data_IF_404904171893
#
_entry.id   IF_404904171893
#
_cell.length_a   1.000
_cell.length_b   1.000
_cell.length_c   1.000
_cell.angle_alpha   90.00
_cell.angle_beta   90.00
_cell.angle_gamma   90.00
#
_symmetry.space_group_name_H-M   'P 1'
#
loop_
_entity.id
_entity.type
_entity.pdbx_description
1 polymer ?
#
# COMPACT_ATOMS: atom_id res chain seq x y z
N UNK A 1 22.93 -19.85 -6.55
CA UNK A 1 21.30 -18.95 -6.22
C UNK A 1 20.64 -18.83 -7.64
N UNK A 2 21.90 -19.18 -9.19
CA UNK A 2 20.84 -19.19 -10.14
C UNK A 2 19.38 -20.32 -10.21
N UNK A 3 19.52 -21.83 -9.82
CA UNK A 3 18.51 -22.80 -9.45
C UNK A 3 17.33 -22.05 -9.05
N UNK A 4 17.47 -21.43 -8.21
CA UNK A 4 16.47 -20.84 -7.12
C UNK A 4 15.24 -19.53 -8.50
N UNK A 5 16.21 -19.03 -8.85
CA UNK A 5 15.58 -17.84 -9.63
C UNK A 5 14.96 -18.70 -11.31
N UNK A 6 15.59 -19.50 -11.75
CA UNK A 6 15.53 -20.62 -12.85
C UNK A 6 13.81 -20.81 -12.29
N UNK A 7 13.68 -21.38 -11.02
CA UNK A 7 12.64 -21.97 -10.53
C UNK A 7 11.44 -20.97 -9.92
N UNK A 8 11.82 -19.95 -10.26
CA UNK A 8 10.73 -18.61 -9.59
C UNK A 8 10.52 -18.27 -11.23
N UNK A 9 11.63 -17.82 -12.19
CA UNK A 9 10.87 -17.80 -14.24
C UNK A 9 10.03 -18.83 -14.00
N UNK A 10 10.24 -19.92 -13.92
CA UNK A 10 8.87 -20.69 -14.51
C UNK A 10 7.85 -20.61 -13.46
N UNK A 11 7.65 -20.68 -12.43
CA UNK A 11 6.59 -19.88 -11.44
C UNK A 11 5.91 -18.63 -12.41
N UNK A 12 6.28 -17.72 -12.21
CA UNK A 12 6.36 -17.00 -12.96
C UNK A 12 5.20 -17.07 -14.40
N UNK A 13 5.84 -17.81 -15.52
CA UNK A 13 5.59 -18.08 -16.73
C UNK A 13 4.19 -18.55 -16.28
N UNK A 14 4.03 -19.56 -15.43
CA UNK A 14 2.84 -20.78 -14.60
C UNK A 14 1.52 -20.02 -14.22
N UNK A 15 2.32 -18.59 -13.70
CA UNK A 15 1.38 -18.02 -13.21
C UNK A 15 0.34 -17.02 -14.25
N UNK A 16 1.15 -16.54 -15.27
CA UNK A 16 0.75 -16.36 -16.28
C UNK A 16 -0.70 -17.17 -17.14
N UNK A 17 0.18 -18.64 -17.57
CA UNK A 17 -0.54 -19.27 -17.71
C UNK A 17 -2.03 -19.56 -17.24
N UNK A 18 -2.16 -19.66 -15.98
CA UNK A 18 -3.05 -20.03 -15.16
C UNK A 18 -3.87 -19.10 -15.73
N UNK A 19 -3.61 -17.62 -15.27
CA UNK A 19 -4.36 -16.42 -15.21
C UNK A 19 -4.97 -16.12 -16.68
N UNK A 20 -4.72 -17.05 -17.53
CA UNK A 20 -5.13 -16.72 -19.10
C UNK A 20 -5.99 -17.54 -19.30
N UNK A 21 -6.05 -19.02 -18.64
CA UNK A 21 -7.03 -20.43 -18.44
C UNK A 21 -8.23 -19.73 -17.56
N UNK A 22 -8.09 -18.75 -16.86
CA UNK A 22 -8.90 -18.33 -15.87
C UNK A 22 -9.34 -17.21 -16.41
N UNK A 23 -8.98 -16.63 -17.99
CA UNK A 23 -9.44 -15.56 -18.27
C UNK A 23 -9.48 -13.74 -17.49
N UNK A 24 -8.32 -14.08 -16.31
CA UNK A 24 -7.88 -13.31 -15.90
C UNK A 24 -6.73 -12.19 -16.45
N UNK A 25 -5.94 -12.78 -17.02
CA UNK A 25 -4.00 -12.19 -17.65
C UNK A 25 -4.27 -11.09 -18.00
N UNK A 26 -5.80 -10.56 -18.13
CA UNK A 26 -5.40 -8.81 -18.31
C UNK A 26 -6.48 -7.69 -17.29
N UNK A 27 -7.16 -8.45 -16.52
CA UNK A 27 -7.53 -8.20 -15.66
C UNK A 27 -6.73 -6.84 -14.41
N UNK A 28 -7.61 -6.10 -13.97
CA UNK A 28 -6.50 -4.99 -12.73
C UNK A 28 -6.48 -6.29 -11.37
N UNK A 29 -5.87 -5.48 -10.64
CA UNK A 29 -5.73 -6.47 -9.23
C UNK A 29 -6.48 -5.44 -8.32
N UNK A 30 -6.61 -5.89 -7.30
CA UNK A 30 -6.86 -5.51 -6.20
C UNK A 30 -7.03 -6.31 -4.66
N UNK A 31 -5.97 -6.24 -3.78
CA UNK A 31 -5.68 -6.88 -2.84
C UNK A 31 -6.46 -5.95 -1.22
N UNK A 32 -6.77 -6.85 -0.54
CA UNK A 32 -7.80 -6.64 0.75
C UNK A 32 -6.58 -7.55 1.89
N UNK A 33 -5.28 -6.58 2.69
CA UNK A 33 -4.79 -7.72 2.93
C UNK A 33 -5.12 -7.62 4.49
N UNK A 34 -6.41 -7.27 5.14
CA UNK A 34 -7.30 -7.43 6.68
C UNK A 34 -7.88 -8.97 6.37
N UNK A 35 -8.38 -9.36 4.99
CA UNK A 35 -8.83 -11.00 4.80
C UNK A 35 -7.89 -11.79 4.00
N UNK A 36 -6.57 -11.01 3.88
CA UNK A 36 -5.55 -11.63 3.09
C UNK A 36 -5.64 -12.20 1.63
N UNK A 37 -6.57 -11.76 1.06
CA UNK A 37 -6.43 -12.12 -0.38
C UNK A 37 -6.38 -10.95 -1.31
N UNK A 38 -6.20 -11.59 -2.92
CA UNK A 38 -5.59 -11.22 -4.07
C UNK A 38 -6.31 -11.42 -4.84
N UNK A 39 -7.09 -10.56 -5.45
CA UNK A 39 -7.69 -10.50 -6.65
C UNK A 39 -7.67 -9.98 -7.78
N UNK A 40 -8.06 -10.90 -9.03
CA UNK A 40 -8.03 -10.10 -10.46
C UNK A 40 -9.46 -10.04 -10.58
N UNK A 41 -9.38 -8.21 -11.21
CA UNK A 41 -10.64 -8.12 -11.12
C UNK A 41 -10.66 -7.49 -12.87
N UNK A 42 -11.95 -7.80 -13.45
CA UNK A 42 -12.10 -7.20 -14.80
C UNK A 42 -12.52 -5.68 -14.72
N UNK A 43 -13.17 -5.03 -15.87
CA UNK A 43 -13.42 -3.78 -16.06
C UNK A 43 -14.55 -3.53 -15.08
N UNK A 44 -15.30 -4.34 -14.86
CA UNK A 44 -16.81 -4.14 -14.06
C UNK A 44 -16.52 -4.24 -12.49
N UNK A 45 -14.94 -4.44 -12.23
CA UNK A 45 -14.81 -4.69 -10.67
C UNK A 45 -15.36 -6.48 -10.23
N UNK A 46 -15.57 -7.35 -11.33
CA UNK A 46 -15.96 -8.61 -11.12
C UNK A 46 -14.63 -8.83 -10.61
N UNK A 47 -14.56 -9.70 -9.74
CA UNK A 47 -12.90 -10.95 -9.69
C UNK A 47 -13.40 -12.06 -10.50
N UNK A 48 -12.69 -12.48 -11.41
CA UNK A 48 -12.51 -13.41 -12.22
C UNK A 48 -11.61 -14.55 -11.43
N UNK A 49 -10.24 -14.25 -10.70
CA UNK A 49 -9.62 -15.11 -10.30
C UNK A 49 -9.21 -14.31 -8.66
N UNK A 50 -8.90 -15.62 -7.85
CA UNK A 50 -8.07 -14.93 -6.42
C UNK A 50 -7.50 -15.89 -6.16
N UNK A 51 -6.21 -15.50 -5.03
CA UNK A 51 -5.40 -16.07 -4.61
C UNK A 51 -5.24 -15.59 -2.51
N UNK A 52 -4.66 -16.34 -1.86
CA UNK A 52 -4.75 -16.00 -0.70
C UNK A 52 -3.10 -15.24 -0.47
N UNK A 53 -2.95 -13.74 0.21
CA UNK A 53 -1.75 -13.44 -0.07
C UNK A 53 -1.24 -12.62 1.35
N UNK A 54 0.11 -12.43 1.20
CA UNK A 54 0.87 -11.73 2.74
C UNK A 54 1.79 -10.62 1.79
N UNK A 55 2.39 -9.94 2.14
CA UNK A 55 3.64 -8.95 2.03
C UNK A 55 4.68 -9.51 2.38
N UNK A 56 5.64 -9.39 1.33
CA UNK A 56 6.87 -10.23 1.78
C UNK A 56 7.46 -9.00 2.04
N UNK A 57 7.93 -8.29 1.14
CA UNK A 57 8.61 -7.20 1.52
C UNK A 57 7.94 -5.51 0.76
N UNK A 58 8.39 -4.39 0.69
CA UNK A 58 8.41 -3.55 0.59
C UNK A 58 9.39 -2.86 -0.14
N UNK A 59 9.50 -2.16 -1.10
CA UNK A 59 10.45 -1.49 -2.19
C UNK A 59 10.56 -0.29 -2.27
N UNK A 60 10.98 1.05 -1.81
CA UNK A 60 10.70 2.12 -1.60
C UNK A 60 11.48 2.79 -2.95
N UNK A 61 11.19 3.38 -3.98
CA UNK A 61 11.97 4.42 -4.99
C UNK A 61 12.64 5.62 -4.43
N UNK A 62 12.45 6.44 -3.12
CA UNK A 62 12.68 7.33 -2.96
C UNK A 62 14.23 7.47 -2.23
N UNK A 63 14.26 6.30 -1.60
CA UNK A 63 15.97 6.03 -0.94
C UNK A 63 16.09 4.45 -1.40
N UNK A 64 15.62 4.04 -2.29
CA UNK A 64 16.55 2.61 -2.67
C UNK A 64 16.69 1.44 -1.65
N UNK A 65 15.74 1.71 -0.87
CA UNK A 65 15.45 0.51 0.69
C UNK A 65 14.39 -0.30 -0.27
N UNK A 66 14.73 -1.43 1.26
CA UNK A 66 14.17 -2.65 0.93
C UNK A 66 13.45 -2.94 2.42
N UNK A 67 12.39 -2.60 2.84
CA UNK A 67 11.73 -2.86 4.28
C UNK A 67 10.90 -4.63 4.02
N UNK A 68 11.44 -5.51 4.66
CA UNK A 68 10.72 -6.76 4.90
C UNK A 68 9.30 -6.73 6.01
N UNK A 69 8.75 -7.67 5.56
CA UNK A 69 7.21 -6.90 5.83
C UNK A 69 7.12 -7.53 7.23
N UNK A 70 7.32 -8.45 7.74
CA UNK A 70 7.47 -8.43 9.17
C UNK A 70 7.97 -6.91 10.53
N UNK A 71 9.20 -6.33 9.21
CA UNK A 71 9.85 -5.21 10.42
C UNK A 71 8.66 -3.76 10.17
N UNK A 72 7.68 -4.06 9.22
CA UNK A 72 6.60 -3.05 9.38
C UNK A 72 5.82 -2.99 9.90
N UNK A 73 6.33 -1.94 10.70
CA UNK A 73 4.68 -1.58 12.35
C UNK A 73 3.58 -0.97 12.22
N UNK A 74 3.56 -0.94 10.44
CA UNK A 74 2.02 -0.31 10.24
C UNK A 74 1.35 -1.71 9.53
N UNK A 75 2.10 -2.54 9.01
CA UNK A 75 1.81 -4.01 8.74
C UNK A 75 0.56 -4.91 9.71
N UNK A 76 -0.38 -5.06 9.50
CA UNK A 76 -0.94 -6.60 10.78
C UNK A 76 -0.09 -7.66 10.43
N UNK A 77 0.13 -8.21 11.49
CA UNK A 77 0.61 -9.15 12.02
C UNK A 77 0.36 -10.15 10.82
N UNK A 78 -0.90 -10.14 10.51
CA UNK A 78 -1.27 -11.56 9.93
C UNK A 78 -1.34 -11.09 8.37
N UNK A 79 -1.22 -10.18 7.75
CA UNK A 79 -0.96 -9.33 6.38
C UNK A 79 0.69 -9.29 5.81
N UNK A 80 1.33 -9.49 7.06
CA UNK A 80 2.99 -9.82 7.07
C UNK A 80 3.51 -11.57 6.84
N UNK A 81 4.12 -12.08 6.64
CA UNK A 81 5.02 -13.00 6.58
C UNK A 81 5.82 -13.59 7.52
N UNK A 82 6.07 -14.35 8.25
CA UNK A 82 6.86 -14.39 9.34
C UNK A 82 8.54 -14.30 9.56
N UNK A 83 9.08 -13.63 10.20
CA UNK A 83 10.23 -13.24 9.91
C UNK A 83 11.26 -14.75 9.70
N UNK A 84 12.11 -14.12 8.46
CA UNK A 84 12.63 -15.30 8.05
C UNK A 84 14.29 -15.23 8.42
N UNK A 85 14.34 -16.60 9.20
CA UNK A 85 16.08 -16.71 9.47
C UNK A 85 17.11 -16.48 8.55
N UNK A 86 18.24 -15.36 9.05
CA UNK A 86 19.28 -15.15 7.87
C UNK A 86 19.18 -13.86 7.10
N UNK A 87 17.48 -13.39 7.03
CA UNK A 87 17.40 -11.75 6.46
C UNK A 87 17.10 -10.81 7.00
N UNK A 88 18.13 -9.49 6.80
CA UNK A 88 17.72 -8.27 7.45
C UNK A 88 16.36 -7.78 7.04
N UNK A 89 16.22 -6.95 8.70
CA UNK A 89 15.20 -6.24 8.58
C UNK A 89 14.74 -5.48 7.12
N UNK A 90 15.91 -4.41 7.27
CA UNK A 90 16.35 -3.59 5.90
C UNK A 90 17.48 -3.75 5.62
N UNK A 91 17.31 -3.65 3.97
CA UNK A 91 18.49 -3.56 3.31
C UNK A 91 18.52 -1.86 2.39
N UNK A 92 19.46 -1.10 2.74
CA UNK A 92 19.54 -0.09 1.70
C UNK A 92 20.53 -0.19 0.97
N UNK A 93 20.63 0.82 -0.75
CA UNK A 93 20.98 1.06 -1.90
C UNK A 93 20.90 -0.16 -2.46
N UNK A 94 19.48 -1.03 -3.14
CA UNK A 94 19.36 -1.50 -3.55
C UNK A 94 18.77 -0.94 -4.90
N UNK A 95 18.92 -1.82 -6.06
CA UNK A 95 18.17 -1.86 -7.28
C UNK A 95 16.96 -2.35 -7.00
N UNK A 96 16.08 -2.93 -8.05
CA UNK A 96 14.83 -3.33 -8.42
C UNK A 96 15.13 -4.74 -8.48
N UNK A 97 16.22 -5.37 -9.22
CA UNK A 97 16.60 -6.66 -9.42
C UNK A 97 16.96 -7.34 -8.10
N UNK A 98 17.82 -6.67 -7.18
CA UNK A 98 18.21 -6.79 -5.50
C UNK A 98 16.69 -7.01 -4.84
N UNK A 99 15.68 -6.12 -4.77
CA UNK A 99 14.39 -5.84 -4.41
C UNK A 99 13.82 -7.13 -4.69
N UNK A 100 13.42 -7.85 -6.41
CA UNK A 100 13.09 -8.80 -6.72
C UNK A 100 13.85 -10.11 -5.78
N UNK A 101 15.00 -9.95 -6.13
CA UNK A 101 15.93 -11.19 -5.58
C UNK A 101 15.08 -11.82 -3.72
N UNK A 102 15.19 -10.52 -3.06
CA UNK A 102 14.88 -10.53 -1.50
C UNK A 102 13.54 -11.23 -1.16
N UNK A 103 12.89 -10.29 -2.45
CA UNK A 103 11.33 -10.97 -2.42
C UNK A 103 11.04 -12.77 -2.85
N UNK A 104 11.78 -12.79 -3.71
CA UNK A 104 11.59 -14.43 -3.94
C UNK A 104 12.22 -15.43 -2.67
N UNK A 105 13.55 -14.62 -2.59
CA UNK A 105 13.94 -15.57 -1.13
C UNK A 105 12.97 -15.87 0.18
N UNK A 106 12.50 -14.30 0.25
CA UNK A 106 11.48 -14.46 1.26
C UNK A 106 10.54 -15.67 0.82
N UNK A 107 9.50 -15.15 -0.31
CA UNK A 107 8.66 -16.46 -1.08
C UNK A 107 8.89 -17.46 -0.80
N UNK A 108 10.16 -17.75 -0.73
CA UNK A 108 10.88 -19.53 -0.77
C UNK A 108 10.62 -19.91 0.55
N UNK A 109 10.94 -18.87 1.72
CA UNK A 109 10.80 -19.67 2.95
C UNK A 109 9.60 -19.78 3.68
N UNK A 110 8.94 -18.48 2.87
CA UNK A 110 7.19 -18.58 3.60
C UNK A 110 6.48 -19.62 2.82
N UNK A 111 7.05 -20.36 1.79
CA UNK A 111 5.77 -21.42 0.94
C UNK A 111 5.33 -20.82 -0.01
N UNK A 112 5.70 -19.48 -0.53
CA UNK A 112 4.59 -19.02 -1.26
C UNK A 112 4.41 -20.13 -3.18
N UNK A 113 3.12 -19.69 -3.33
CA UNK A 113 3.31 -20.38 -4.70
C UNK A 113 4.17 -19.43 -5.88
N UNK A 114 3.67 -18.03 -6.08
CA UNK A 114 4.08 -17.27 -7.12
C UNK A 114 4.30 -15.83 -5.87
N UNK A 115 5.35 -14.72 -6.65
CA UNK A 115 5.32 -12.86 -6.38
C UNK A 115 3.97 -12.45 -7.23
N UNK A 116 3.45 -11.40 -6.50
CA UNK A 116 2.99 -10.50 -7.57
C UNK A 116 3.91 -9.50 -6.76
N UNK A 117 4.00 -8.53 -8.04
CA UNK A 117 4.68 -7.10 -8.22
C UNK A 117 3.45 -5.88 -7.86
N UNK A 118 3.30 -5.15 -7.10
CA UNK A 118 1.83 -4.13 -6.31
C UNK A 118 2.97 -3.35 -6.82
N UNK A 119 2.46 -2.44 -7.76
CA UNK A 119 3.32 -0.89 -8.34
C UNK A 119 2.72 0.06 -7.59
N UNK A 120 2.95 0.42 -7.08
CA UNK A 120 2.73 2.26 -6.42
C UNK A 120 3.57 3.26 -6.93
N UNK A 121 3.07 4.67 -6.58
CA UNK A 121 3.92 5.81 -7.14
C UNK A 121 5.31 5.91 -6.80
N UNK A 122 5.69 5.58 -5.65
CA UNK A 122 6.94 5.51 -4.79
C UNK A 122 7.21 4.53 -3.95
N UNK A 123 6.25 3.47 -4.51
CA UNK A 123 6.67 1.95 -3.80
C UNK A 123 6.38 1.06 -4.44
N UNK A 124 7.10 -0.15 -4.44
CA UNK A 124 6.62 -1.72 -4.90
C UNK A 124 6.20 -2.23 -3.72
N UNK A 125 5.33 -2.94 -3.67
CA UNK A 125 4.95 -4.18 -2.76
C UNK A 125 5.54 -5.26 -3.53
N UNK A 126 6.05 -6.24 -2.66
CA UNK A 126 6.32 -7.64 -3.21
C UNK A 126 5.21 -8.42 -2.46
N UNK A 127 4.24 -9.23 -3.09
CA UNK A 127 3.05 -10.15 -2.37
C UNK A 127 2.88 -11.52 -2.64
N UNK A 128 3.08 -12.51 -1.72
CA UNK A 128 3.10 -13.34 -1.70
C UNK A 128 2.10 -14.25 -2.16
N UNK A 129 1.68 -15.15 -2.98
CA UNK A 129 0.55 -15.26 -3.21
C UNK A 129 0.21 -17.31 -3.09
N UNK A 130 -0.74 -17.88 -2.82
CA UNK A 130 -0.94 -18.87 -1.94
C UNK A 130 -2.60 -19.51 -2.80
N UNK A 131 -2.70 -20.60 -2.95
CA UNK A 131 -3.82 -21.30 -3.44
C UNK A 131 -4.81 -20.32 -4.44
N UNK A 132 -4.08 -20.17 -5.65
CA UNK A 132 -4.88 -19.56 -6.58
C UNK A 132 -5.83 -20.38 -7.44
N UNK A 133 -7.14 -19.64 -7.60
CA UNK A 133 -8.15 -20.37 -7.99
C UNK A 133 -9.15 -19.67 -8.85
N UNK A 134 -10.33 -19.68 -9.28
CA UNK A 134 -11.19 -18.88 -10.05
C UNK A 134 -12.33 -18.38 -8.92
N UNK A 135 -12.28 -17.31 -8.92
CA UNK A 135 -13.53 -16.25 -8.24
C UNK A 135 -14.85 -16.75 -8.60
N UNK A 136 -15.31 -17.81 -7.88
CA UNK A 136 -17.00 -17.86 -8.46
C UNK A 136 -17.96 -17.10 -7.80
N UNK A 137 -17.67 -16.47 -6.71
CA UNK A 137 -19.02 -15.97 -5.87
C UNK A 137 -17.82 -14.67 -4.98
N UNK A 138 -16.47 -15.02 -5.20
CA UNK A 138 -16.41 -13.64 -4.49
C UNK A 138 -16.20 -12.31 -4.91
N UNK A 139 -16.94 -11.55 -4.16
CA UNK A 139 -16.43 -10.18 -4.77
C UNK A 139 -15.63 -9.51 -3.71
N UNK A 140 -15.25 -8.53 -4.33
CA UNK A 140 -14.22 -7.67 -3.33
C UNK A 140 -14.86 -7.14 -3.19
N UNK A 141 -14.85 -6.99 -1.34
CA UNK A 141 -15.25 -5.32 -0.28
C UNK A 141 -14.34 -4.68 -0.25
N UNK A 142 -13.96 -3.47 -0.57
CA UNK A 142 -13.00 -2.62 0.31
C UNK A 142 -13.46 -2.36 1.44
N UNK A 143 -12.70 -2.75 2.27
CA UNK A 143 -12.95 -2.45 3.80
C UNK A 143 -12.68 -0.79 3.96
N UNK A 144 -12.98 -0.31 5.25
CA UNK A 144 -13.07 1.02 5.67
C UNK A 144 -11.72 1.49 5.51
N UNK A 145 -11.72 2.64 4.64
CA UNK A 145 -10.32 3.48 4.39
C UNK A 145 -9.45 3.88 5.70
N UNK A 146 -10.82 4.29 7.02
CA UNK A 146 -10.74 5.14 8.00
C UNK A 146 -9.31 5.39 8.71
N UNK A 147 -8.97 3.69 9.47
CA UNK A 147 -7.79 3.33 10.28
C UNK A 147 -6.53 4.18 9.68
N UNK A 148 -6.19 3.71 8.05
CA UNK A 148 -5.18 3.78 7.19
C UNK A 148 -5.17 5.55 6.85
N UNK A 149 -6.26 6.27 7.03
CA UNK A 149 -6.08 7.75 6.79
C UNK A 149 -6.01 8.06 7.50
N UNK A 150 -6.75 7.72 8.82
CA UNK A 150 -6.64 8.36 10.51
C UNK A 150 -4.73 8.20 11.10
N UNK A 151 -4.33 7.29 10.81
CA UNK A 151 -2.94 6.66 10.83
C UNK A 151 -2.10 7.77 10.03
N UNK A 152 -2.05 8.05 9.32
CA UNK A 152 -1.82 9.01 7.84
C UNK A 152 -1.49 10.32 8.64
N UNK A 153 -3.08 10.79 8.53
CA UNK A 153 -3.08 12.45 8.92
C UNK A 153 -2.35 12.30 10.68
N UNK A 154 -2.73 11.53 12.04
CA UNK A 154 -1.51 11.56 13.06
C UNK A 154 -0.27 11.53 12.81
N UNK A 155 0.55 10.88 11.44
CA UNK A 155 1.38 10.78 11.47
C UNK A 155 1.95 12.18 10.72
N UNK A 156 1.40 12.86 10.22
CA UNK A 156 1.72 14.72 9.33
C UNK A 156 1.42 14.93 10.04
N UNK A 157 0.85 15.21 11.31
CA UNK A 157 0.41 16.23 12.43
C UNK A 157 1.48 16.28 13.15
N UNK A 158 2.27 15.06 13.50
CA UNK A 158 3.31 14.79 14.41
C UNK A 158 4.85 15.27 13.92
N UNK A 159 5.01 15.01 12.35
CA UNK A 159 6.16 15.40 11.78
C UNK A 159 5.92 17.27 11.60
N UNK A 160 4.65 17.60 11.32
CA UNK A 160 4.31 19.26 11.38
C UNK A 160 5.01 19.54 12.77
N UNK A 161 4.98 18.95 13.67
CA UNK A 161 5.20 20.15 15.08
C UNK A 161 6.76 19.37 15.29
N UNK A 162 7.14 18.27 14.52
CA UNK A 162 8.59 18.17 14.83
C UNK A 162 9.86 19.10 14.82
N UNK A 163 10.21 19.73 15.47
CA UNK A 163 11.58 21.25 15.49
C UNK A 163 12.68 20.42 14.42
N UNK A 164 12.82 19.43 14.35
CA UNK A 164 13.84 18.68 12.96
C UNK A 164 13.66 18.66 11.92
N UNK A 165 12.29 18.52 11.53
CA UNK A 165 11.53 17.85 10.72
C UNK A 165 12.03 18.97 9.39
N UNK A 166 12.16 18.63 8.20
CA UNK A 166 12.83 19.18 7.04
C UNK A 166 11.75 19.79 6.08
N UNK A 167 11.21 20.49 5.74
CA UNK A 167 10.35 20.91 5.23
C UNK A 167 9.91 20.63 3.56
N UNK A 168 11.06 20.68 2.92
CA UNK A 168 10.92 20.18 1.90
C UNK A 168 10.23 18.21 2.03
N UNK A 169 10.78 17.51 2.90
CA UNK A 169 10.62 15.97 3.23
C UNK A 169 9.19 16.14 3.31
N UNK A 170 8.83 17.12 4.31
CA UNK A 170 7.34 16.95 4.98
C UNK A 170 6.51 17.01 3.20
N UNK A 171 7.28 18.06 2.71
CA UNK A 171 6.15 18.22 1.65
C UNK A 171 6.34 17.40 0.37
N UNK A 172 7.44 16.82 0.32
CA UNK A 172 7.23 15.21 -0.25
C UNK A 172 6.63 14.42 0.32
N UNK A 173 6.48 13.73 1.72
CA UNK A 173 5.61 13.20 2.21
C UNK A 173 3.93 13.71 1.65
N UNK A 174 4.26 14.43 2.20
CA UNK A 174 2.44 15.13 1.84
C UNK A 174 1.83 15.06 0.69
N UNK A 175 3.42 15.24 -0.72
CA UNK A 175 2.66 14.85 -1.68
C UNK A 175 2.30 13.49 -2.07
N UNK A 176 3.20 12.76 -1.89
CA UNK A 176 3.39 11.29 -2.08
C UNK A 176 1.92 10.73 -1.22
N UNK A 177 1.46 10.88 -0.23
CA UNK A 177 0.02 10.48 0.60
C UNK A 177 -0.91 10.69 -0.04
N UNK A 178 -0.77 11.62 -0.66
CA UNK A 178 -1.78 12.47 -1.17
C UNK A 178 -1.83 11.83 -2.73
N UNK A 179 -1.16 11.52 -3.48
CA UNK A 179 -1.41 10.85 -4.37
C UNK A 179 -2.04 9.47 -4.59
N UNK A 180 -1.80 9.17 -3.30
CA UNK A 180 -1.79 7.21 -2.82
C UNK A 180 -3.32 7.64 -2.69
N UNK A 181 -3.74 8.31 -1.88
CA UNK A 181 -5.53 8.62 -1.67
C UNK A 181 -6.16 8.70 -2.73
N UNK A 182 -5.52 9.80 -3.32
CA UNK A 182 -6.27 10.28 -4.84
C UNK A 182 -6.43 8.65 -5.72
N UNK A 183 -5.31 7.89 -5.91
CA UNK A 183 -5.47 6.72 -6.34
C UNK A 183 -6.54 5.75 -5.98
N UNK A 184 -6.14 5.75 -4.34
CA UNK A 184 -7.39 4.74 -3.49
C UNK A 184 -8.84 5.29 -4.08
N UNK A 185 -8.70 6.49 -3.95
CA UNK A 185 -10.28 7.11 -4.29
C UNK A 185 -11.13 6.31 -5.57
N UNK A 186 -9.94 6.52 -6.84
CA UNK A 186 -10.53 6.54 -8.05
C UNK A 186 -10.42 4.67 -8.16
N UNK A 187 -9.25 3.87 -7.67
CA UNK A 187 -9.60 2.50 -7.71
C UNK A 187 -10.26 1.66 -6.91
N UNK A 188 -10.22 1.79 -5.83
CA UNK A 188 -10.81 0.93 -4.72
C UNK A 188 -11.79 1.55 -3.75
N UNK A 189 -12.75 2.53 -4.46
CA UNK A 189 -13.44 3.53 -3.56
C UNK A 189 -14.22 3.86 -4.31
N UNK A 190 -14.52 4.10 -5.99
CA UNK A 190 -15.22 4.50 -6.74
C UNK A 190 -16.25 4.11 -6.59
N UNK A 191 -17.76 5.22 -6.25
CA UNK A 191 -18.33 4.83 -6.33
C UNK A 191 -19.42 4.47 -4.37
N UNK A 192 -18.02 5.10 -3.84
CA UNK A 192 -18.36 4.27 -2.56
C UNK A 192 -18.75 5.49 -1.66
N UNK A 193 -18.56 5.45 -0.37
CA UNK A 193 -19.19 6.83 0.23
C UNK A 193 -17.86 7.53 0.69
N UNK A 194 -16.64 6.87 0.80
CA UNK A 194 -15.31 6.71 0.77
C UNK A 194 -14.64 7.99 -0.45
N UNK A 195 -15.50 7.77 -1.47
CA UNK A 195 -14.75 7.85 -2.78
C UNK A 195 -14.32 10.01 -2.13
N UNK A 196 -15.64 10.65 -2.19
CA UNK A 196 -15.65 12.09 -1.99
C UNK A 196 -14.63 12.49 -0.96
N UNK A 197 -14.58 12.23 0.48
CA UNK A 197 -13.69 12.32 1.58
C UNK A 197 -12.21 11.85 1.54
N UNK A 198 -11.96 10.71 0.74
CA UNK A 198 -10.53 10.29 -0.45
C UNK A 198 -9.88 11.41 -1.15
N UNK A 199 -10.64 11.59 -1.72
CA UNK A 199 -10.49 12.63 -2.78
C UNK A 199 -9.99 14.09 -2.15
N UNK A 200 -10.64 14.26 -1.16
CA UNK A 200 -10.43 15.98 -0.71
C UNK A 200 -8.95 15.74 0.43
N UNK A 201 -9.00 14.85 1.08
CA UNK A 201 -7.78 14.48 1.82
C UNK A 201 -6.35 14.48 0.89
N UNK A 202 -6.47 13.76 -0.36
CA UNK A 202 -5.79 13.87 -1.20
C UNK A 202 -5.39 15.24 -1.66
N UNK A 203 -6.43 15.83 -2.29
CA UNK A 203 -6.07 17.44 -3.03
C UNK A 203 -5.74 18.03 -1.68
N UNK A 204 -5.94 18.19 -0.37
CA UNK A 204 -5.47 19.20 0.21
C UNK A 204 -3.85 18.85 0.95
N UNK A 205 -3.80 17.45 0.71
CA UNK A 205 -1.98 17.33 0.84
C UNK A 205 -1.13 17.50 -0.07
N UNK A 206 -1.30 17.11 -1.45
CA UNK A 206 -0.87 17.90 -2.18
C UNK A 206 -0.88 19.03 -2.48
N UNK A 207 -1.77 19.75 -2.25
CA UNK A 207 -1.89 21.49 -1.67
C UNK A 207 -1.39 21.83 -0.93
N UNK A 208 -1.07 21.24 0.16
CA UNK A 208 -0.02 21.27 1.47
C UNK A 208 1.52 21.38 1.52
N UNK A 209 1.56 20.12 0.33
CA UNK A 209 3.63 19.50 0.00
C UNK A 209 3.81 20.59 -1.21
N UNK A 210 2.59 20.74 -1.96
CA UNK A 210 3.80 21.71 -3.10
C UNK A 210 4.61 22.95 -2.88
N UNK A 211 3.54 23.79 -2.08
CA UNK A 211 4.71 25.16 -1.43
C UNK A 211 5.86 24.45 -0.73
N UNK A 212 5.91 23.38 0.30
CA UNK A 212 7.04 23.36 0.98
C UNK A 212 8.33 22.88 0.14
N UNK A 213 7.50 21.70 -0.74
CA UNK A 213 8.66 21.39 -1.83
C UNK A 213 9.53 22.60 -2.98
N UNK A 214 8.25 23.81 -2.74
CA UNK A 214 8.83 24.91 -3.94
C UNK A 214 9.74 25.96 -3.46
N UNK A 215 9.37 26.02 -2.29
CA UNK A 215 10.19 27.27 -1.10
C UNK A 215 11.20 26.60 0.00
N UNK A 216 10.79 25.78 0.21
CA UNK A 216 12.21 25.32 1.05
C UNK A 216 11.96 25.45 2.69
N UNK A 217 10.69 26.43 3.11
CA UNK A 217 10.63 27.03 4.51
C UNK A 217 9.49 26.82 5.05
N UNK A 218 9.33 26.68 6.29
CA UNK A 218 8.10 26.47 6.94
C UNK A 218 8.18 27.44 8.12
N UNK A 219 7.89 28.78 8.04
CA UNK A 219 7.48 29.94 9.05
C UNK A 219 6.17 29.29 9.90
N UNK A 220 6.30 29.64 11.37
CA UNK A 220 5.38 29.29 12.18
C UNK A 220 3.66 29.70 11.58
N UNK A 221 3.48 30.83 11.11
CA UNK A 221 2.17 31.05 10.36
C UNK A 221 1.92 30.03 9.42
N UNK A 222 2.86 29.55 8.55
CA UNK A 222 2.42 28.24 7.55
C UNK A 222 2.76 26.76 8.61
N UNK A 223 3.12 27.13 9.43
CA UNK A 223 3.29 25.47 10.21
C UNK A 223 1.98 25.70 10.79
N UNK A 224 1.34 26.51 11.34
CA UNK A 224 -0.16 26.83 12.31
C UNK A 224 -1.41 26.39 11.13
N UNK A 225 -0.89 27.14 10.03
CA UNK A 225 -1.98 27.00 8.91
C UNK A 225 -1.93 24.72 8.07
N UNK A 226 -0.61 24.33 7.74
CA UNK A 226 -1.08 22.97 7.91
C UNK A 226 -1.18 21.94 9.15
N UNK A 227 -1.25 22.91 10.02
CA UNK A 227 -1.89 21.77 11.48
C UNK A 227 -2.99 22.00 11.55
N UNK A 228 -3.55 23.13 10.95
CA UNK A 228 -4.74 23.35 11.28
C UNK A 228 -5.96 22.37 10.17
N UNK A 229 -5.39 22.18 8.93
CA UNK A 229 -5.91 21.31 7.69
C UNK A 229 -5.77 20.11 7.93
N UNK A 230 -4.91 19.41 8.75
CA UNK A 230 -4.49 18.18 8.91
C UNK A 230 -5.57 18.12 9.77
N UNK A 231 -5.95 18.38 10.86
CA UNK A 231 -7.01 18.07 12.27
C UNK A 231 -8.11 18.36 11.76
N UNK A 232 -8.57 19.45 11.21
CA UNK A 232 -9.84 19.38 10.35
C UNK A 232 -9.97 18.35 9.29
N UNK A 233 -9.15 17.65 8.47
CA UNK A 233 -9.06 16.60 8.06
C UNK A 233 -9.55 15.07 9.05
N UNK A 234 -8.72 15.05 9.87
CA UNK A 234 -8.85 13.61 10.89
C UNK A 234 -9.78 13.99 11.85
N UNK A 235 -10.79 14.99 12.36
CA UNK A 235 -12.17 14.93 12.59
C UNK A 235 -12.91 14.79 11.55
N UNK A 236 -13.13 15.14 10.61
CA UNK A 236 -13.69 14.44 9.10
C UNK A 236 -13.70 12.85 9.46
N UNK A 237 -13.02 12.80 9.07
CA UNK A 237 -12.42 10.95 9.32
C UNK A 237 -12.89 9.97 10.89
N UNK A 238 -12.58 10.73 12.01
CA UNK A 238 -13.07 10.43 12.85
C UNK A 238 -14.70 10.46 13.18
N UNK A 239 -15.51 11.30 12.48
CA UNK A 239 -16.82 11.51 12.14
C UNK A 239 -17.45 10.15 11.17
N UNK A 240 -16.32 10.21 10.17
CA UNK A 240 -16.86 9.34 9.16
C UNK A 240 -16.86 7.27 10.20
N UNK A 241 -15.36 7.35 10.59
CA UNK A 241 -15.24 5.91 11.51
C UNK A 241 -16.42 5.64 12.52
N UNK A 242 -16.67 6.87 12.82
CA UNK A 242 -17.81 6.59 14.07
C UNK A 242 -19.33 5.84 13.70
N UNK A 243 -19.68 6.62 12.32
CA UNK A 243 -20.77 6.30 11.49
C UNK A 243 -20.77 4.61 11.25
N UNK A 244 -19.87 4.12 10.77
CA UNK A 244 -19.32 2.67 10.85
C UNK A 244 -19.42 1.88 11.88
N UNK A 245 -19.90 2.15 13.36
CA UNK A 245 -19.61 1.59 14.51
C UNK A 245 -21.12 1.05 14.41
N UNK A 246 -21.43 -0.66 14.47
CA UNK A 246 -22.64 -1.04 14.62
C UNK A 246 -23.44 -0.21 16.07
N UNK A 247 -24.71 -0.35 16.04
CA UNK A 247 -25.31 0.47 16.73
C UNK A 247 -25.18 -0.10 18.14
N UNK A 248 -24.36 -0.09 19.22
CA UNK A 248 -24.08 -0.84 20.56
C UNK A 248 -23.43 -1.91 21.17
N UNK A 249 -21.96 -0.84 19.88
CA UNK A 249 -20.65 -1.37 21.07
C UNK A 249 -20.31 -0.79 21.59
#
# INVERSE_FOLDING_TARGET
MDELFERWQRRQTNLGIRLEEMGAAHCDFRVDLGVRKFFWVDAQGVALAAADTRVLCSYALSDRSVLMAWANPHLDSEAAIEAVPGMRDRVDGCDEADAWQLAVQAADAAGADYVYRAPGPQTMVFLGLWNLRMALAESFEAGSPAPFVLKILISMEKLVVDPIAVPERLGALLANYGETLNQQAAHLYLGSPYFGPLKRVGNTMIGLGKPLLDVGRMDDGRRDEVLAQLIELRELWEALAEKEKPPGV
#
